data_IF_477293196486
#
_entry.id   IF_477293196486
#
_cell.length_a   1.000
_cell.length_b   1.000
_cell.length_c   1.000
_cell.angle_alpha   90.00
_cell.angle_beta   90.00
_cell.angle_gamma   90.00
#
_symmetry.space_group_name_H-M   'P 1'
#
loop_
_entity.id
_entity.type
_entity.pdbx_description
1 polymer ?
#
# COMPACT_ATOMS: atom_id res chain seq x y z
N UNK A 1 -12.37 -42.73 13.57
CA UNK A 1 -12.97 -42.11 12.33
C UNK A 1 -13.10 -39.97 12.30
N UNK A 2 -12.64 -39.67 13.60
CA UNK A 2 -12.49 -38.16 13.80
C UNK A 2 -11.30 -37.36 13.53
N UNK A 3 -10.17 -38.35 12.86
CA UNK A 3 -8.75 -37.76 12.44
C UNK A 3 -9.09 -37.60 11.15
N UNK A 4 -9.91 -38.17 9.95
CA UNK A 4 -9.83 -37.10 8.58
C UNK A 4 -10.82 -36.01 8.54
N UNK A 5 -11.55 -35.73 9.96
CA UNK A 5 -12.47 -35.17 10.01
C UNK A 5 -11.78 -33.37 10.16
N UNK A 6 -10.84 -33.34 11.14
CA UNK A 6 -9.93 -32.66 11.99
C UNK A 6 -8.84 -31.78 10.73
N UNK A 7 -8.39 -32.90 9.88
CA UNK A 7 -7.52 -32.52 8.47
C UNK A 7 -8.35 -31.80 7.54
N UNK A 8 -9.17 -32.44 7.78
CA UNK A 8 -10.20 -31.51 6.20
C UNK A 8 -10.64 -30.10 7.03
N UNK A 9 -10.55 -30.28 8.30
CA UNK A 9 -11.28 -28.75 8.48
C UNK A 9 -9.42 -27.64 8.45
N UNK A 10 -8.51 -28.27 9.03
CA UNK A 10 -7.25 -27.49 9.27
C UNK A 10 -6.91 -27.01 7.59
N UNK A 11 -7.31 -28.24 6.61
CA UNK A 11 -6.78 -27.81 4.90
C UNK A 11 -8.04 -26.60 4.73
N UNK A 12 -9.16 -26.84 5.03
CA UNK A 12 -10.12 -25.92 4.84
C UNK A 12 -9.61 -24.11 4.87
N UNK A 13 -9.02 -24.18 6.34
CA UNK A 13 -8.83 -22.94 7.03
C UNK A 13 -7.83 -21.96 6.51
N UNK A 14 -6.94 -22.79 5.55
CA UNK A 14 -5.75 -22.13 4.98
C UNK A 14 -5.98 -21.17 3.61
N UNK A 15 -7.29 -21.49 3.29
CA UNK A 15 -7.30 -21.77 1.57
C UNK A 15 -7.78 -19.77 1.37
N UNK A 16 -8.51 -19.29 2.85
CA UNK A 16 -8.81 -17.97 2.05
C UNK A 16 -8.27 -17.07 2.72
N UNK A 17 -7.10 -17.04 2.90
CA UNK A 17 -6.74 -15.56 3.51
C UNK A 17 -6.38 -14.47 2.92
N UNK A 18 -7.79 -13.60 3.04
CA UNK A 18 -7.10 -12.09 2.73
C UNK A 18 -6.84 -11.48 2.69
N UNK A 19 -5.57 -11.14 2.00
CA UNK A 19 -4.28 -10.34 2.73
C UNK A 19 -4.79 -8.92 2.67
N UNK A 20 -4.49 -8.14 3.72
CA UNK A 20 -4.53 -6.91 3.81
C UNK A 20 -3.47 -6.17 4.03
N UNK A 21 -3.20 -4.66 3.65
CA UNK A 21 -1.71 -4.00 3.63
C UNK A 21 -1.84 -2.65 4.57
N UNK A 22 -0.82 -2.29 4.92
CA UNK A 22 -0.99 -0.59 5.70
C UNK A 22 -0.22 0.00 4.63
N UNK A 23 -0.62 0.93 3.84
CA UNK A 23 0.30 1.53 3.14
C UNK A 23 0.38 3.42 3.50
N UNK A 24 1.76 3.60 3.53
CA UNK A 24 2.41 5.03 4.27
C UNK A 24 3.25 5.86 3.07
N UNK A 25 3.55 6.67 2.53
CA UNK A 25 4.41 7.59 1.84
C UNK A 25 4.55 9.13 2.32
N UNK A 26 5.82 8.96 2.76
CA UNK A 26 6.46 10.66 3.55
C UNK A 26 7.82 10.96 2.40
N UNK A 27 7.51 12.19 2.09
CA UNK A 27 8.95 12.91 1.39
C UNK A 27 9.33 14.13 1.44
N UNK A 28 10.08 14.41 2.18
CA UNK A 28 10.23 16.18 1.87
C UNK A 28 11.49 16.49 1.26
N UNK A 29 11.24 17.66 1.06
CA UNK A 29 12.54 18.60 -0.51
C UNK A 29 12.86 19.59 0.49
N UNK A 30 14.05 20.01 0.16
CA UNK A 30 14.29 21.47 0.27
C UNK A 30 15.30 21.93 -0.72
N UNK A 31 15.04 22.47 -0.99
CA UNK A 31 15.37 23.66 -2.71
C UNK A 31 15.55 23.12 -3.83
N UNK A 32 14.07 22.28 -3.84
CA UNK A 32 14.29 20.81 -4.60
C UNK A 32 15.06 19.76 -4.94
N UNK A 33 15.83 19.69 -3.66
CA UNK A 33 16.32 18.09 -3.21
C UNK A 33 15.66 17.64 -2.52
N UNK A 34 15.75 16.26 -2.78
CA UNK A 34 14.72 15.16 -1.69
C UNK A 34 15.98 14.98 -0.37
N UNK A 35 15.58 15.46 0.84
CA UNK A 35 16.19 15.62 2.18
C UNK A 35 15.57 14.21 3.22
N UNK A 36 14.55 13.81 2.89
CA UNK A 36 14.03 12.29 3.50
C UNK A 36 12.95 11.65 2.46
N UNK A 37 12.90 10.22 2.55
CA UNK A 37 11.66 9.62 2.07
C UNK A 37 11.59 8.58 2.83
N UNK A 38 10.22 8.11 2.95
CA UNK A 38 9.55 7.41 4.07
C UNK A 38 8.81 6.55 3.41
N UNK A 39 8.78 5.19 2.97
CA UNK A 39 8.04 4.08 2.02
C UNK A 39 7.74 2.97 3.07
N UNK A 40 6.39 2.90 3.17
CA UNK A 40 5.84 1.81 4.08
C UNK A 40 4.58 0.79 3.52
N UNK A 41 5.23 -0.91 3.29
CA UNK A 41 4.00 -0.93 2.85
C UNK A 41 4.40 -2.38 4.10
N UNK A 42 2.91 -3.02 5.33
CA UNK A 42 3.50 -3.29 6.04
C UNK A 42 1.85 -4.81 6.36
N UNK A 43 1.47 -5.96 6.59
CA UNK A 43 0.54 -6.48 6.39
C UNK A 43 -0.07 -6.33 7.63
N UNK A 44 -1.94 -6.20 7.19
CA UNK A 44 -2.94 -6.11 8.43
C UNK A 44 -2.49 -7.40 9.48
N UNK A 45 -2.39 -6.98 10.90
CA UNK A 45 -2.55 -7.91 11.59
C UNK A 45 -3.94 -8.72 12.24
N UNK A 46 -5.06 -7.51 11.64
CA UNK A 46 -6.31 -7.98 12.05
C UNK A 46 -6.78 -7.78 10.50
N UNK A 47 -7.62 -8.51 9.43
CA UNK A 47 -7.98 -8.26 8.11
C UNK A 47 -9.87 -8.49 8.93
N UNK A 48 -10.39 -7.29 8.68
CA UNK A 48 -11.83 -7.17 9.16
C UNK A 48 -12.55 -7.99 7.34
N UNK A 49 -13.49 -8.70 7.66
CA UNK A 49 -14.13 -9.32 6.08
C UNK A 49 -15.27 -8.44 6.24
N UNK A 50 -15.74 -7.92 6.63
CA UNK A 50 -16.96 -6.46 6.70
C UNK A 50 -16.03 -5.27 6.39
N UNK A 51 -15.15 -4.87 6.30
CA UNK A 51 -14.84 -3.54 6.11
C UNK A 51 -15.31 -3.22 4.32
N UNK A 52 -15.92 -2.01 4.08
CA UNK A 52 -15.65 -1.54 2.66
C UNK A 52 -15.02 -1.28 1.78
N UNK A 53 -14.67 -2.24 0.66
CA UNK A 53 -13.80 -2.24 -0.31
C UNK A 53 -14.43 -1.34 -0.84
N UNK A 54 -13.05 -0.01 -1.51
CA UNK A 54 -13.41 0.99 -2.53
C UNK A 54 -12.39 0.80 -3.62
N UNK A 55 -12.83 0.34 -5.07
CA UNK A 55 -12.06 0.59 -5.70
C UNK A 55 -10.60 1.45 -5.79
N UNK A 56 -9.71 1.55 -6.20
CA UNK A 56 -8.40 2.42 -6.40
C UNK A 56 -8.04 3.00 -7.65
N UNK A 57 -7.31 1.35 -8.14
CA UNK A 57 -6.80 1.31 -9.32
C UNK A 57 -6.46 -0.42 -9.86
N UNK A 58 -6.07 -0.07 -10.59
CA UNK A 58 -5.13 -1.66 -11.43
C UNK A 58 -4.07 -1.75 -11.79
N UNK A 59 -2.99 -2.52 -11.32
CA UNK A 59 -2.15 -2.32 -11.49
C UNK A 59 -1.59 -3.59 -12.48
N UNK A 60 -1.39 -2.95 -14.02
CA UNK A 60 -0.83 -4.32 -15.31
C UNK A 60 0.28 -4.51 -15.04
N UNK A 61 0.48 -5.74 -14.03
CA UNK A 61 1.57 -6.34 -13.72
C UNK A 61 0.89 -8.05 -13.67
N UNK A 62 1.36 -9.04 -14.12
CA UNK A 62 0.90 -9.98 -13.36
C UNK A 62 2.19 -10.59 -12.40
N UNK A 63 1.28 -11.10 -11.06
CA UNK A 63 2.24 -11.28 -10.11
C UNK A 63 2.65 -13.20 -10.80
N UNK A 64 3.80 -13.65 -10.67
CA UNK A 64 4.36 -14.55 -10.23
C UNK A 64 3.74 -15.62 -9.28
N UNK A 65 4.00 -16.61 -9.96
CA UNK A 65 3.07 -17.82 -8.70
C UNK A 65 4.65 -18.08 -7.51
N UNK A 66 5.59 -17.58 -7.90
CA UNK A 66 6.53 -17.73 -6.81
C UNK A 66 6.43 -16.80 -6.01
N UNK A 67 5.88 -15.58 -6.49
CA UNK A 67 5.92 -14.45 -5.24
C UNK A 67 5.01 -14.28 -4.29
N UNK A 68 5.27 -13.98 -3.47
CA UNK A 68 4.69 -13.36 -2.32
C UNK A 68 4.09 -12.43 -2.67
N UNK A 69 2.77 -12.09 -2.08
CA UNK A 69 1.82 -10.58 -2.64
C UNK A 69 2.45 -9.32 -1.61
N UNK A 70 3.47 -10.04 -0.56
CA UNK A 70 4.34 -8.21 -0.25
C UNK A 70 5.23 -8.14 -1.17
N UNK A 71 6.46 -9.32 -1.58
CA UNK A 71 7.08 -8.89 -2.61
C UNK A 71 6.66 -8.51 -4.11
N UNK A 72 5.23 -8.73 -4.54
CA UNK A 72 4.84 -8.17 -5.55
C UNK A 72 4.42 -6.51 -5.43
N UNK A 73 3.92 -6.17 -4.45
CA UNK A 73 3.32 -5.23 -3.81
C UNK A 73 5.01 -4.05 -3.79
N UNK A 74 6.22 -4.47 -3.42
CA UNK A 74 7.49 -3.92 -3.35
C UNK A 74 7.97 -3.91 -4.40
N UNK A 75 7.63 -4.41 -5.27
CA UNK A 75 8.13 -4.59 -6.96
C UNK A 75 7.58 -3.80 -7.66
N UNK A 76 6.27 -3.23 -7.16
CA UNK A 76 5.33 -2.29 -8.05
C UNK A 76 5.39 -1.13 -7.25
N UNK A 77 6.56 -0.91 -5.85
CA UNK A 77 5.96 0.33 -5.39
C UNK A 77 5.48 1.56 -5.96
N UNK A 78 5.82 2.21 -7.33
CA UNK A 78 5.67 3.16 -7.74
C UNK A 78 4.72 2.97 -8.71
N UNK A 79 3.74 2.08 -9.15
CA UNK A 79 2.38 2.17 -9.48
C UNK A 79 1.58 2.00 -8.68
N UNK A 80 1.87 1.42 -7.49
CA UNK A 80 1.18 1.42 -6.04
C UNK A 80 0.98 2.33 -5.70
N UNK A 81 2.05 4.02 -5.62
CA UNK A 81 2.23 4.89 -5.31
C UNK A 81 1.13 5.83 -6.19
N UNK A 82 1.12 5.81 -7.08
CA UNK A 82 0.31 6.70 -8.29
C UNK A 82 -1.05 6.07 -7.68
N UNK A 83 -1.49 4.90 -7.58
CA UNK A 83 -3.02 4.68 -7.15
C UNK A 83 -3.47 5.38 -5.41
N UNK A 84 -2.45 6.03 -4.98
CA UNK A 84 -2.74 6.52 -3.36
C UNK A 84 -2.24 8.37 -3.62
N UNK A 85 -1.96 9.21 -4.59
CA UNK A 85 -1.79 10.08 -4.91
C UNK A 85 -2.79 10.44 -4.80
N UNK A 86 -4.80 9.85 -5.49
CA UNK A 86 -5.37 10.52 -5.79
C UNK A 86 -6.12 10.51 -4.61
N UNK A 87 -5.79 9.67 -3.58
CA UNK A 87 -6.84 9.54 -2.09
C UNK A 87 -5.85 10.26 -1.35
N UNK A 88 -6.38 11.28 -0.40
CA UNK A 88 -5.54 11.91 1.00
C UNK A 88 -4.48 12.11 0.91
N UNK A 89 -3.94 12.18 0.06
CA UNK A 89 -2.63 13.24 0.16
C UNK A 89 -2.59 14.40 0.66
N UNK A 90 -1.47 14.78 1.74
CA UNK A 90 -1.28 16.28 2.67
C UNK A 90 0.01 16.47 1.93
N UNK A 91 -0.24 17.81 1.31
CA UNK A 91 0.76 18.41 1.32
C UNK A 91 1.23 19.53 1.42
N UNK A 92 2.13 20.17 2.48
CA UNK A 92 2.58 21.14 3.07
C UNK A 92 3.94 21.93 2.20
N UNK A 93 3.61 23.12 1.86
CA UNK A 93 5.02 23.43 1.32
C UNK A 93 5.22 24.77 1.98
N UNK A 94 6.39 24.81 2.97
CA UNK A 94 6.45 26.52 3.48
C UNK A 94 7.60 26.94 2.86
N UNK A 95 7.82 28.56 2.55
CA UNK A 95 8.58 29.28 1.97
C UNK A 95 8.94 30.03 2.82
N UNK A 96 10.01 30.00 3.09
CA UNK A 96 10.84 31.19 3.93
C UNK A 96 12.15 32.14 3.68
N UNK A 97 11.72 33.11 3.42
CA UNK A 97 12.90 33.90 2.72
C UNK A 97 13.32 34.97 3.68
N UNK A 98 14.56 34.23 4.48
CA UNK A 98 15.60 34.89 4.65
C UNK A 98 16.22 36.14 3.80
N UNK A 99 16.83 36.89 4.80
CA UNK A 99 18.09 38.01 4.12
C UNK A 99 19.47 37.23 3.55
N UNK A 100 19.42 35.69 3.86
CA UNK A 100 20.63 34.93 3.33
C UNK A 100 20.47 34.24 1.61
N UNK A 101 19.26 33.66 1.86
CA UNK A 101 18.18 33.22 0.54
C UNK A 101 17.25 33.01 0.82
N UNK A 102 16.54 32.38 -0.49
CA UNK A 102 15.09 31.54 -0.39
C UNK A 102 15.34 30.31 0.19
N UNK A 103 14.80 29.74 0.91
CA UNK A 103 14.15 28.37 1.89
C UNK A 103 13.50 28.45 0.95
N UNK A 104 13.17 26.77 -0.20
CA UNK A 104 11.72 26.33 -0.02
C UNK A 104 11.77 24.87 0.16
N UNK A 105 11.24 24.52 1.45
CA UNK A 105 10.65 23.41 1.63
C UNK A 105 9.27 22.86 1.39
N UNK A 106 9.28 21.34 0.90
CA UNK A 106 7.89 20.76 0.21
C UNK A 106 7.77 19.50 1.55
N UNK A 107 6.98 18.74 1.83
CA UNK A 107 6.63 18.10 2.23
C UNK A 107 4.94 17.59 1.92
N UNK A 108 5.38 15.87 1.46
CA UNK A 108 3.94 15.35 0.73
C UNK A 108 4.27 14.25 1.83
N UNK A 109 3.01 13.59 2.05
CA UNK A 109 2.34 13.07 3.21
C UNK A 109 1.45 12.17 2.75
N UNK A 110 1.14 11.11 2.87
CA UNK A 110 -0.08 10.18 2.71
C UNK A 110 0.38 9.39 3.50
N UNK A 111 -1.21 9.89 4.40
CA UNK A 111 -1.37 8.94 5.38
C UNK A 111 -1.72 7.65 5.70
N UNK A 112 -1.58 6.30 6.82
CA UNK A 112 -1.90 5.24 7.00
C UNK A 112 -2.72 5.14 5.94
N UNK A 113 -2.96 4.04 5.41
CA UNK A 113 -4.24 4.07 4.66
C UNK A 113 -4.63 2.15 4.64
N UNK A 114 -5.29 1.29 4.96
CA UNK A 114 -5.75 -0.28 5.03
C UNK A 114 -6.15 -0.30 3.21
N UNK A 115 -5.45 -1.12 2.73
CA UNK A 115 -5.80 -1.45 1.28
C UNK A 115 -5.38 -3.26 1.64
N UNK A 116 -5.98 -3.72 0.37
CA UNK A 116 -6.33 -5.20 -0.26
C UNK A 116 -5.94 -5.50 -1.34
N UNK A 117 -5.35 -6.46 -2.13
CA UNK A 117 -5.28 -6.51 -3.58
C UNK A 117 -5.70 -8.05 -3.92
N UNK A 118 -6.24 -7.86 -5.28
CA UNK A 118 -7.09 -8.56 -5.58
C UNK A 118 -6.42 -9.35 -6.82
N UNK A 119 -5.71 -10.57 -7.62
CA UNK A 119 -4.81 -10.61 -8.24
C UNK A 119 -5.77 -11.67 -9.45
N UNK A 120 -5.63 -10.82 -10.53
CA UNK A 120 -6.22 -11.55 -11.87
C UNK A 120 -5.48 -12.06 -12.95
N UNK A 121 -5.47 -12.62 -13.90
CA UNK A 121 -4.52 -13.62 -14.76
C UNK A 121 -3.21 -12.50 -15.34
N UNK A 122 -3.62 -11.18 -15.54
CA UNK A 122 -2.75 -10.33 -16.65
C UNK A 122 -2.76 -8.87 -15.31
N UNK A 123 -3.29 -8.64 -14.38
CA UNK A 123 -3.22 -7.43 -13.23
C UNK A 123 -3.44 -7.63 -12.04
N UNK A 124 -3.25 -6.44 -11.28
CA UNK A 124 -3.87 -7.07 -9.74
C UNK A 124 -4.92 -5.55 -9.48
N UNK A 125 -5.89 -5.78 -9.07
CA UNK A 125 -7.03 -4.40 -8.57
C UNK A 125 -6.62 -3.97 -6.76
N UNK A 126 -6.87 -2.83 -6.48
CA UNK A 126 -6.26 -2.27 -5.76
C UNK A 126 -7.39 -1.81 -5.04
N UNK A 127 -7.71 -2.24 -3.55
CA UNK A 127 -8.71 -1.39 -2.99
C UNK A 127 -8.72 -0.91 -1.40
N UNK A 128 -8.94 0.31 -1.53
CA UNK A 128 -9.24 1.06 -0.01
C UNK A 128 -10.40 -0.41 1.04
N UNK A 129 -9.73 -0.15 1.73
CA UNK A 129 -10.51 -0.88 3.03
C UNK A 129 -10.85 0.29 4.34
N UNK A 130 -12.22 0.84 4.22
CA UNK A 130 -12.77 1.36 4.85
C UNK A 130 -13.75 0.64 6.34
#
# INVERSE_FOLDING_TARGET
MARNFCLLILLCSILNAHEGFWFSYQISTQNQIMTNEERNISPLMVYDENSKREFLCKIYKKKSLKDSTHSYLISNYEELLDCFYSSNSRLTSNLQSELKGMLAQSELTILPVKFTVDFKDDFANIYLLR
#
